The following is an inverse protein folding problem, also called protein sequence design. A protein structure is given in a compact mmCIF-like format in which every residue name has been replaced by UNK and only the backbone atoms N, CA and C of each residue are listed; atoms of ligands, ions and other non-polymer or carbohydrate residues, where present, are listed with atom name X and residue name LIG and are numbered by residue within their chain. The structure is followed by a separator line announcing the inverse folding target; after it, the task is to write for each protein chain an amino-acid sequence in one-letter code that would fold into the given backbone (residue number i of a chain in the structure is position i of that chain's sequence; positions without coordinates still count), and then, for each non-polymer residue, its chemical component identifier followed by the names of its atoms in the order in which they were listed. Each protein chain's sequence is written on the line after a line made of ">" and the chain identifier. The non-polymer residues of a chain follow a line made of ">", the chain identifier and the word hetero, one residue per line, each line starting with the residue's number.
data_IF_249350794451
#
_entry.id   IF_249350794451
#
_cell.length_a   1.000
_cell.length_b   1.000
_cell.length_c   1.000
_cell.angle_alpha   90.00
_cell.angle_beta   90.00
_cell.angle_gamma   90.00
#
_symmetry.space_group_name_H-M   'P 1'
#
loop_
_entity.id
_entity.type
_entity.pdbx_description
1 polymer ?
#
# COMPACT_ATOMS: atom_id res chain seq x y z
N UNK A 1 21.19 -18.31 -11.55
CA UNK A 1 20.99 -17.37 -10.90
C UNK A 1 20.59 -15.77 -11.12
N UNK A 2 19.01 -15.12 -11.36
CA UNK A 2 19.32 -13.87 -12.32
C UNK A 2 19.00 -12.88 -10.94
N UNK A 3 19.72 -11.78 -11.11
CA UNK A 3 19.65 -11.23 -9.94
C UNK A 3 19.05 -9.76 -9.99
N UNK A 4 17.56 -9.75 -9.23
CA UNK A 4 16.95 -9.15 -8.88
C UNK A 4 17.65 -7.70 -8.59
N UNK A 5 18.18 -6.97 -9.38
CA UNK A 5 18.41 -5.26 -8.99
C UNK A 5 17.15 -4.17 -9.30
N UNK A 6 16.26 -4.40 -9.80
CA UNK A 6 15.42 -3.40 -10.28
C UNK A 6 14.48 -3.03 -9.97
N UNK A 7 13.96 -3.38 -8.55
CA UNK A 7 12.81 -2.89 -7.68
C UNK A 7 12.56 -3.03 -5.97
N UNK A 8 13.18 -2.11 -5.91
CA UNK A 8 13.69 -1.26 -4.72
C UNK A 8 12.39 -0.25 -4.60
N UNK A 9 11.58 -0.58 -4.26
CA UNK A 9 10.20 -0.30 -3.28
C UNK A 9 8.91 -0.83 -2.89
N UNK A 10 9.06 -1.91 -1.96
CA UNK A 10 7.92 -2.44 -1.63
C UNK A 10 8.14 -3.96 -1.05
N UNK A 11 8.80 -4.53 -1.05
CA UNK A 11 9.06 -6.06 -0.95
C UNK A 11 9.83 -5.98 0.36
N UNK A 12 9.47 -5.49 1.64
CA UNK A 12 10.21 -5.84 3.12
C UNK A 12 10.19 -7.68 3.36
N UNK A 13 10.98 -8.00 4.56
CA UNK A 13 11.70 -9.48 4.53
C UNK A 13 10.48 -9.99 4.74
N UNK A 14 9.08 -9.46 5.22
CA UNK A 14 7.81 -10.17 5.95
C UNK A 14 6.89 -10.49 4.92
N UNK A 15 7.04 -9.73 3.86
CA UNK A 15 6.42 -10.33 2.40
C UNK A 15 7.03 -11.08 1.58
N UNK A 16 8.16 -11.09 1.51
CA UNK A 16 9.01 -12.47 0.65
C UNK A 16 8.81 -13.64 1.94
N UNK A 17 8.58 -13.44 2.73
CA UNK A 17 8.73 -14.73 3.48
C UNK A 17 7.13 -15.27 3.50
N UNK A 18 5.95 -14.12 3.77
CA UNK A 18 4.43 -14.62 3.31
C UNK A 18 4.75 -15.25 1.89
N UNK A 19 5.24 -14.88 1.22
CA UNK A 19 4.99 -15.41 -0.15
C UNK A 19 5.93 -17.02 -0.31
N UNK A 20 6.53 -16.85 0.65
CA UNK A 20 7.35 -18.27 0.35
C UNK A 20 6.36 -19.44 1.52
N UNK A 21 5.80 -18.79 2.25
CA UNK A 21 5.13 -19.42 3.18
C UNK A 21 3.55 -19.95 2.15
N UNK A 22 3.19 -18.92 1.11
CA UNK A 22 2.48 -19.08 0.32
C UNK A 22 2.49 -20.19 -0.52
N UNK A 23 3.86 -20.45 -1.16
CA UNK A 23 4.26 -21.06 -2.28
C UNK A 23 4.61 -22.49 -1.42
N UNK A 24 4.62 -22.67 -0.46
CA UNK A 24 4.50 -23.92 0.49
C UNK A 24 3.27 -24.53 0.84
N UNK A 25 2.15 -24.05 0.45
CA UNK A 25 0.70 -24.23 0.73
C UNK A 25 0.44 -24.39 2.34
N UNK A 26 1.32 -23.58 3.14
CA UNK A 26 1.06 -23.40 4.49
C UNK A 26 -0.32 -23.02 5.07
N UNK A 27 -0.83 -22.67 4.20
CA UNK A 27 -2.49 -21.47 4.24
C UNK A 27 -3.41 -22.08 3.21
N UNK A 28 -3.06 -23.20 2.35
CA UNK A 28 -3.61 -23.84 1.18
C UNK A 28 -3.54 -22.71 0.03
N UNK A 29 -4.94 -22.40 -0.41
CA UNK A 29 -5.19 -20.87 -1.80
C UNK A 29 -5.18 -19.91 -1.17
N UNK A 30 -4.94 -19.37 -1.14
CA UNK A 30 -5.43 -18.13 -0.86
C UNK A 30 -6.94 -17.24 -1.49
N UNK A 31 -7.91 -17.04 -0.81
CA UNK A 31 -8.66 -16.57 -1.13
C UNK A 31 -9.01 -14.72 -1.06
N UNK A 32 -8.49 -14.10 -0.28
CA UNK A 32 -8.84 -13.05 -0.02
C UNK A 32 -7.33 -12.46 0.82
N UNK A 33 -7.10 -11.03 0.33
CA UNK A 33 -5.98 -10.19 0.90
C UNK A 33 -6.94 -8.62 1.55
N UNK A 34 -6.27 -8.63 2.65
CA UNK A 34 -6.62 -7.16 3.19
C UNK A 34 -5.14 -6.71 3.35
N UNK A 35 -5.89 -5.68 2.93
CA UNK A 35 -4.34 -4.55 3.12
C UNK A 35 -4.79 -3.29 3.95
N UNK A 36 -4.02 -2.80 4.90
CA UNK A 36 -4.15 -1.69 5.74
C UNK A 36 -2.76 -0.78 5.85
N UNK A 37 -3.09 0.55 5.36
CA UNK A 37 -1.88 1.60 5.74
C UNK A 37 -2.34 1.84 6.95
N UNK A 38 -1.16 1.88 7.91
CA UNK A 38 -1.21 2.45 9.28
C UNK A 38 -0.89 3.86 8.93
N UNK A 39 -1.36 4.83 10.23
CA UNK A 39 -1.12 6.03 10.38
C UNK A 39 0.59 6.56 9.86
N UNK A 40 0.85 7.63 9.57
CA UNK A 40 2.15 7.72 9.30
C UNK A 40 2.81 8.68 10.48
N UNK A 41 3.62 7.67 11.26
CA UNK A 41 4.28 8.01 12.26
C UNK A 41 5.63 8.32 11.97
N UNK A 42 5.86 9.73 12.24
CA UNK A 42 6.71 10.68 11.93
C UNK A 42 7.89 9.93 12.93
N UNK A 43 8.91 9.52 12.54
CA UNK A 43 9.94 9.65 13.68
C UNK A 43 10.74 10.34 14.83
N UNK A 44 10.77 10.80 16.21
CA UNK A 44 11.14 11.56 16.81
C UNK A 44 12.19 12.22 16.33
N UNK A 45 12.48 13.53 15.42
CA UNK A 45 13.72 14.56 14.99
C UNK A 45 14.27 15.22 15.99
N UNK A 46 15.64 15.84 16.17
CA UNK A 46 15.99 16.70 17.02
C UNK A 46 14.78 17.66 16.64
N UNK A 47 14.30 18.25 16.54
CA UNK A 47 13.54 19.64 15.94
C UNK A 47 13.80 19.76 14.05
N UNK A 48 15.17 18.92 13.67
CA UNK A 48 15.68 19.33 12.52
C UNK A 48 14.90 18.49 11.31
N UNK A 49 14.48 19.44 10.42
CA UNK A 49 14.15 18.63 9.12
C UNK A 49 15.07 18.56 8.13
N UNK A 50 15.66 17.08 8.08
CA UNK A 50 16.06 17.03 6.43
C UNK A 50 16.12 18.20 5.57
N UNK A 51 16.48 19.12 4.75
CA UNK A 51 16.72 20.40 3.77
C UNK A 51 15.32 19.52 2.83
N UNK A 52 14.39 19.60 2.44
CA UNK A 52 13.72 19.01 1.29
C UNK A 52 13.67 19.32 -0.19
N UNK A 53 14.50 18.93 -0.57
CA UNK A 53 15.25 19.28 -2.06
C UNK A 53 13.94 19.50 -2.83
N UNK A 54 13.47 20.71 -3.27
CA UNK A 54 12.40 20.84 -4.28
C UNK A 54 11.05 20.90 -3.64
N UNK A 55 10.09 21.50 -4.38
CA UNK A 55 8.54 21.58 -4.27
C UNK A 55 7.80 20.23 -4.50
N UNK A 56 7.15 19.55 -3.69
CA UNK A 56 6.38 18.60 -3.57
C UNK A 56 4.61 18.42 -3.58
N UNK A 57 4.91 20.24 -4.25
CA UNK A 57 3.43 20.80 -4.79
C UNK A 57 2.59 19.76 -5.41
N UNK A 58 3.61 19.27 -6.90
CA UNK A 58 3.21 18.37 -7.91
C UNK A 58 2.10 17.06 -7.51
N UNK A 59 2.71 16.67 -5.90
CA UNK A 59 2.09 15.20 -5.51
C UNK A 59 0.36 15.82 -5.59
N UNK A 60 0.13 16.82 -5.40
CA UNK A 60 -1.40 17.23 -4.82
C UNK A 60 -2.22 17.86 -6.56
N UNK A 61 -1.42 18.21 -7.40
CA UNK A 61 -1.72 18.89 -8.12
C UNK A 61 -2.05 16.87 -9.17
N UNK A 62 -3.48 17.15 -9.47
CA UNK A 62 -3.98 16.24 -10.61
C UNK A 62 -3.94 15.35 -11.81
N UNK A 63 -3.07 16.65 -12.27
CA UNK A 63 -2.41 16.44 -13.84
C UNK A 63 -1.05 16.42 -13.43
N UNK A 64 -0.01 16.69 -12.81
CA UNK A 64 0.59 16.35 -12.43
C UNK A 64 1.02 15.24 -11.46
N UNK A 65 0.75 14.72 -11.14
CA UNK A 65 1.15 13.41 -9.44
C UNK A 65 0.24 11.89 -10.51
N UNK A 66 -0.78 12.13 -11.70
CA UNK A 66 -1.40 11.30 -12.18
C UNK A 66 -2.51 10.82 -11.07
N UNK A 67 -3.02 11.22 -10.24
CA UNK A 67 -3.73 11.13 -8.82
C UNK A 67 -5.36 11.13 -9.71
N UNK A 68 -5.96 11.91 -10.59
CA UNK A 68 -6.66 12.28 -11.24
C UNK A 68 -8.03 12.63 -9.68
N UNK A 69 -9.24 11.96 -9.72
CA UNK A 69 -9.44 12.61 -8.45
C UNK A 69 -9.50 12.04 -7.64
N UNK A 70 -8.44 11.37 -6.96
CA UNK A 70 -7.88 10.24 -6.37
C UNK A 70 -6.30 11.15 -5.33
N UNK A 71 -6.48 11.83 -4.94
CA UNK A 71 -5.65 12.68 -4.44
C UNK A 71 -4.40 11.37 -3.51
N UNK A 72 -3.16 11.39 -3.44
CA UNK A 72 -2.52 10.81 -2.43
C UNK A 72 -2.38 9.00 -3.15
N UNK A 73 -3.41 8.36 -3.73
CA UNK A 73 -4.03 7.02 -4.68
C UNK A 73 -2.98 6.41 -5.32
N UNK A 74 -1.66 7.42 -6.14
CA UNK A 74 -0.98 6.66 -7.06
C UNK A 74 0.72 6.80 -6.17
N UNK A 75 0.34 7.33 -5.43
CA UNK A 75 1.74 7.52 -4.45
C UNK A 75 1.63 6.27 -3.28
N UNK A 76 0.94 5.27 -3.34
CA UNK A 76 0.58 3.78 -2.25
C UNK A 76 0.05 3.17 -2.88
N UNK A 77 -0.99 3.35 -3.49
CA UNK A 77 -2.14 2.42 -4.24
C UNK A 77 -1.27 1.47 -4.76
N UNK A 78 -0.43 1.95 -5.85
CA UNK A 78 -0.30 0.84 -6.81
C UNK A 78 1.13 -0.07 -6.14
N UNK A 79 1.46 0.08 -5.00
CA UNK A 79 2.13 -0.60 -3.49
C UNK A 79 1.40 -2.07 -3.92
N UNK A 80 -0.05 -1.51 -3.44
CA UNK A 80 -1.30 -2.30 -2.60
C UNK A 80 -1.42 -3.49 -3.27
N UNK A 81 -1.59 -2.72 -5.36
CA UNK A 81 -1.74 -3.59 -6.01
C UNK A 81 -0.74 -5.27 -6.65
N UNK A 82 0.31 -4.27 -6.94
CA UNK A 82 1.60 -4.80 -6.54
C UNK A 82 2.20 -6.34 -5.55
N UNK A 83 1.90 -5.98 -4.41
CA UNK A 83 1.72 -6.65 -3.33
C UNK A 83 0.82 -7.96 -3.30
N UNK A 84 -0.61 -7.35 -3.44
CA UNK A 84 -1.53 -8.07 -4.13
C UNK A 84 -1.51 -9.08 -4.69
N UNK A 85 -1.01 -9.19 -5.97
CA UNK A 85 -0.50 -10.04 -7.00
C UNK A 85 0.41 -11.11 -6.65
N UNK A 86 1.57 -10.14 -5.54
CA UNK A 86 2.51 -11.09 -5.82
C UNK A 86 2.37 -11.98 -4.41
N UNK A 87 1.53 -12.06 -3.94
CA UNK A 87 0.96 -12.61 -2.55
C UNK A 87 -0.12 -13.68 -2.85
N UNK A 88 -0.55 -13.18 -4.43
CA UNK A 88 -1.64 -14.19 -5.12
C UNK A 88 -1.06 -15.39 -5.42
N UNK A 89 0.33 -15.58 -6.00
CA UNK A 89 0.63 -16.17 -6.83
C UNK A 89 0.30 -15.63 -8.56
N UNK A 90 -0.10 -16.53 -8.85
CA UNK A 90 -0.56 -16.66 -10.69
C UNK A 90 -1.65 -15.69 -10.76
N UNK A 91 -2.37 -14.96 -9.77
CA UNK A 91 -3.58 -14.34 -10.00
C UNK A 91 -3.45 -12.81 -10.41
N UNK A 92 -4.08 -12.09 -11.14
CA UNK A 92 -3.83 -10.71 -11.93
C UNK A 92 -5.13 -10.06 -11.34
N UNK A 93 -5.01 -8.75 -11.21
CA UNK A 93 -6.35 -7.94 -11.25
C UNK A 93 -6.91 -7.59 -12.04
N UNK A 94 -8.26 -8.25 -11.98
CA UNK A 94 -8.86 -7.85 -13.39
C UNK A 94 -9.49 -6.59 -13.14
N UNK A 95 -10.07 -6.19 -12.26
CA UNK A 95 -11.13 -4.97 -11.79
C UNK A 95 -10.40 -4.30 -10.55
N UNK A 96 -10.69 -3.20 -10.68
CA UNK A 96 -10.96 -1.87 -9.21
C UNK A 96 -11.48 -1.31 -8.97
N UNK A 97 -12.45 -1.55 -7.80
CA UNK A 97 -13.51 -0.55 -7.68
C UNK A 97 -13.13 0.40 -6.16
N UNK A 98 -13.38 1.72 -6.24
CA UNK A 98 -13.51 2.61 -5.12
C UNK A 98 -14.71 3.35 -4.45
N UNK A 99 -14.29 3.52 -3.58
CA UNK A 99 -15.21 4.30 -2.54
C UNK A 99 -14.82 5.63 -1.95
N UNK A 100 -15.40 6.74 -2.16
CA UNK A 100 -15.19 7.84 -1.40
C UNK A 100 -15.87 7.56 0.21
N UNK A 101 -15.39 7.18 0.75
CA UNK A 101 -16.07 7.41 1.74
C UNK A 101 -15.32 8.36 2.81
N UNK A 102 -16.62 9.28 3.32
CA UNK A 102 -16.80 10.52 3.80
C UNK A 102 -15.41 10.36 5.23
N UNK A 103 -14.67 11.35 5.14
CA UNK A 103 -13.80 11.44 6.79
C UNK A 103 -14.52 11.36 8.36
N UNK A 104 -15.78 11.77 7.97
CA UNK A 104 -16.72 12.09 9.06
C UNK A 104 -17.10 10.23 9.22
N UNK A 105 -17.36 9.44 8.75
CA UNK A 105 -17.79 7.81 8.98
C UNK A 105 -16.78 7.16 9.23
N UNK A 106 -15.23 7.91 9.15
CA UNK A 106 -13.87 6.86 9.46
C UNK A 106 -13.79 7.38 11.08
N UNK A 107 -13.75 8.77 11.44
CA UNK A 107 -13.72 8.56 12.72
C UNK A 107 -14.69 8.09 14.03
N UNK A 108 -16.12 8.16 13.17
CA UNK A 108 -17.20 7.16 13.93
C UNK A 108 -17.12 5.71 13.92
N UNK A 109 -15.97 5.25 13.65
CA UNK A 109 -15.94 4.21 13.46
C UNK A 109 -15.10 3.36 14.43
N UNK A 110 -14.47 4.57 14.89
CA UNK A 110 -13.10 3.78 15.94
C UNK A 110 -13.52 3.48 17.23
N UNK A 111 -14.64 2.93 17.45
CA UNK A 111 -15.08 2.18 18.45
C UNK A 111 -15.57 0.82 17.25
N UNK A 112 -14.64 -0.12 17.78
CA UNK A 112 -14.72 -1.53 17.13
C UNK A 112 -15.92 -2.15 16.86
N UNK A 113 -15.59 -2.52 15.30
CA UNK A 113 -16.56 -3.36 14.93
C UNK A 113 -15.75 -4.68 14.39
N UNK A 114 -15.60 -5.56 15.12
CA UNK A 114 -15.54 -6.57 14.79
C UNK A 114 -16.67 -6.96 13.33
N UNK A 115 -16.35 -7.55 12.70
CA UNK A 115 -16.53 -7.72 11.39
C UNK A 115 -16.20 -9.16 11.08
N UNK A 116 -16.53 -10.20 11.51
CA UNK A 116 -16.50 -11.76 11.15
C UNK A 116 -16.98 -11.29 9.57
#
# INVERSE_FOLDING_TARGET
>A
MSNWSSARLSFNTSHVAAHQLIQAGAIGNPIQIRQRQGPWFRRPTNGEKPERIGSKAWRQDPELSGNGKYPWMFGHGVHFFALAEYLMLDRTINQVYSSPVPTSTIMANNRLKLLL
#
